data_IF_357477814792
#
_entry.id   IF_357477814792
#
_cell.length_a   1.000
_cell.length_b   1.000
_cell.length_c   1.000
_cell.angle_alpha   90.00
_cell.angle_beta   90.00
_cell.angle_gamma   90.00
#
_symmetry.space_group_name_H-M   'P 1'
#
loop_
_entity.id
_entity.type
_entity.pdbx_description
1 polymer ?
#
# COMPACT_ATOMS: atom_id res chain seq x y z
N UNK A 1 -0.95 -16.89 16.74
CA UNK A 1 -0.43 -15.91 18.29
C UNK A 1 -0.86 -14.77 18.13
N UNK A 2 -0.91 -13.84 19.13
CA UNK A 2 -1.53 -12.70 19.08
C UNK A 2 -0.65 -11.70 20.03
N UNK A 3 0.18 -10.50 19.53
CA UNK A 3 0.67 -9.81 21.02
C UNK A 3 0.47 -8.52 19.95
N UNK A 4 -0.78 -7.01 20.85
CA UNK A 4 -1.38 -6.53 20.34
C UNK A 4 -0.83 -5.13 21.60
N UNK A 5 -0.32 -4.60 20.95
CA UNK A 5 0.47 -3.23 21.79
C UNK A 5 0.77 -3.83 23.02
N UNK A 6 1.37 -4.76 22.89
CA UNK A 6 1.97 -5.69 24.11
C UNK A 6 3.32 -5.29 24.23
N UNK A 7 3.67 -4.53 26.17
CA UNK A 7 5.24 -4.14 26.01
C UNK A 7 6.36 -5.00 26.29
N UNK A 8 7.58 -5.39 26.11
CA UNK A 8 8.49 -6.64 26.92
C UNK A 8 9.05 -5.47 27.62
N UNK A 9 9.24 -5.95 29.00
CA UNK A 9 10.24 -5.42 29.97
C UNK A 9 11.22 -5.34 29.46
N UNK A 10 12.31 -5.87 28.88
CA UNK A 10 13.71 -5.76 28.21
C UNK A 10 14.05 -6.20 27.39
N UNK A 11 15.29 -5.87 26.52
CA UNK A 11 15.95 -6.24 25.13
C UNK A 11 16.16 -7.74 25.49
N UNK A 12 16.25 -8.49 26.98
CA UNK A 12 16.94 -9.63 26.89
C UNK A 12 15.92 -10.74 26.58
N UNK A 13 14.03 -9.95 26.84
CA UNK A 13 13.01 -10.88 27.32
C UNK A 13 12.74 -10.70 25.83
N UNK A 14 12.88 -9.64 24.95
CA UNK A 14 13.12 -10.00 23.25
C UNK A 14 13.53 -11.00 22.35
N UNK A 15 14.29 -10.86 23.14
CA UNK A 15 15.38 -11.55 22.46
C UNK A 15 15.39 -13.10 22.94
N UNK A 16 14.99 -13.45 23.88
CA UNK A 16 13.99 -14.64 24.68
C UNK A 16 13.13 -15.09 23.72
N UNK A 17 11.80 -14.08 23.64
CA UNK A 17 10.80 -14.14 22.42
C UNK A 17 10.98 -14.86 21.24
N UNK A 18 11.87 -14.16 20.86
CA UNK A 18 12.58 -14.54 19.26
C UNK A 18 12.80 -15.96 19.12
N UNK A 19 13.77 -16.30 20.06
CA UNK A 19 13.96 -17.61 20.24
C UNK A 19 13.04 -18.78 20.59
N UNK A 20 11.90 -18.54 21.38
CA UNK A 20 10.72 -19.27 21.94
C UNK A 20 9.48 -19.56 20.63
N UNK A 21 9.48 -18.01 19.95
CA UNK A 21 8.77 -18.11 18.73
C UNK A 21 9.68 -19.10 17.77
N UNK A 22 10.61 -19.12 17.11
CA UNK A 22 11.11 -19.99 16.76
C UNK A 22 11.43 -21.66 16.88
N UNK A 23 10.44 -21.85 17.86
CA UNK A 23 10.30 -23.06 18.00
C UNK A 23 9.03 -23.73 17.34
N UNK A 24 7.66 -22.98 17.26
CA UNK A 24 6.65 -22.69 16.89
C UNK A 24 6.18 -23.11 15.70
N UNK A 25 6.66 -24.38 14.85
CA UNK A 25 6.75 -24.56 13.91
C UNK A 25 5.21 -24.64 13.02
N UNK A 26 4.17 -25.24 13.94
CA UNK A 26 2.89 -25.16 13.70
C UNK A 26 2.04 -23.73 13.39
N UNK A 27 3.08 -22.62 13.98
CA UNK A 27 1.87 -21.28 13.80
C UNK A 27 1.61 -20.45 12.69
N UNK A 28 0.17 -20.94 12.18
CA UNK A 28 0.40 -20.24 10.90
C UNK A 28 0.09 -18.81 11.09
N UNK A 29 -0.48 -17.97 12.33
CA UNK A 29 -0.87 -16.79 12.45
C UNK A 29 -0.14 -16.03 13.68
N UNK A 30 0.52 -14.81 12.80
CA UNK A 30 1.43 -14.37 13.69
C UNK A 30 0.85 -12.71 13.89
N UNK A 31 0.62 -12.24 14.89
CA UNK A 31 0.55 -10.34 15.00
C UNK A 31 1.41 -10.20 16.04
N UNK A 32 2.14 -9.21 15.98
CA UNK A 32 3.15 -8.53 16.92
C UNK A 32 2.94 -7.35 16.87
N UNK A 33 1.56 -6.70 16.74
CA UNK A 33 1.36 -4.93 16.31
C UNK A 33 1.40 -4.43 17.79
N UNK A 34 2.25 -3.28 17.23
CA UNK A 34 2.61 -2.47 18.38
C UNK A 34 3.45 -2.79 19.24
N UNK A 35 4.39 -4.02 19.43
CA UNK A 35 4.79 -4.36 20.05
C UNK A 35 6.59 -4.06 20.11
N UNK A 36 6.65 -3.24 19.62
CA UNK A 36 8.23 -2.28 19.83
C UNK A 36 9.23 -3.04 19.96
N UNK A 37 9.04 -3.91 18.89
CA UNK A 37 10.74 -4.99 18.45
C UNK A 37 11.34 -4.16 18.45
N UNK A 38 12.70 -4.62 18.50
CA UNK A 38 14.01 -4.57 18.21
C UNK A 38 15.22 -5.47 17.44
N UNK A 39 16.23 -5.06 16.79
CA UNK A 39 17.15 -6.60 16.26
C UNK A 39 15.81 -6.69 14.63
N UNK A 40 15.69 -6.43 13.41
CA UNK A 40 15.12 -6.37 12.86
C UNK A 40 15.76 -7.61 12.11
N UNK A 41 17.17 -8.11 12.16
CA UNK A 41 18.36 -9.21 11.57
C UNK A 41 17.82 -10.49 12.23
N UNK A 42 17.93 -10.37 13.41
CA UNK A 42 17.69 -11.56 14.66
C UNK A 42 16.05 -11.75 14.35
N UNK A 43 15.03 -10.97 14.11
CA UNK A 43 13.42 -10.86 13.69
C UNK A 43 13.35 -12.09 12.87
N UNK A 44 13.85 -11.73 11.76
CA UNK A 44 14.55 -11.73 10.20
C UNK A 44 14.61 -13.50 10.49
N UNK A 45 16.19 -14.24 10.81
CA UNK A 45 16.28 -15.30 11.13
C UNK A 45 15.09 -16.29 11.86
N UNK A 46 14.48 -15.48 12.88
CA UNK A 46 13.61 -16.24 13.36
C UNK A 46 12.16 -16.65 13.22
N UNK A 47 11.90 -15.65 12.41
CA UNK A 47 10.55 -15.69 11.69
C UNK A 47 10.48 -16.64 10.57
N UNK A 48 11.59 -16.67 9.69
CA UNK A 48 11.61 -18.10 8.60
C UNK A 48 11.86 -19.67 9.04
N UNK A 49 12.13 -19.64 10.23
CA UNK A 49 11.73 -20.86 10.51
C UNK A 49 10.24 -21.40 11.17
N UNK A 50 9.26 -20.47 10.98
CA UNK A 50 7.93 -20.10 11.21
C UNK A 50 7.40 -21.21 9.55
N UNK A 51 7.98 -21.82 9.25
CA UNK A 51 7.31 -23.05 8.08
C UNK A 51 5.88 -22.60 7.64
N UNK A 52 5.08 -22.65 8.23
CA UNK A 52 3.28 -22.85 8.24
C UNK A 52 3.02 -21.35 8.21
N UNK A 53 3.91 -20.56 8.41
CA UNK A 53 3.39 -19.12 8.73
C UNK A 53 2.13 -18.52 7.31
N UNK A 54 0.83 -18.46 7.79
CA UNK A 54 -0.08 -17.81 6.59
C UNK A 54 0.01 -16.19 6.95
N UNK A 55 -0.19 -15.72 7.90
CA UNK A 55 -0.55 -14.34 8.41
C UNK A 55 0.86 -13.70 9.15
N UNK A 56 1.48 -13.10 8.90
CA UNK A 56 2.19 -12.02 9.70
C UNK A 56 1.83 -10.59 9.70
N UNK A 57 1.64 -9.94 10.72
CA UNK A 57 1.53 -8.65 11.35
C UNK A 57 2.36 -7.90 11.91
N UNK A 58 3.23 -7.19 11.67
CA UNK A 58 4.35 -6.48 12.14
C UNK A 58 4.01 -4.95 12.05
N UNK A 59 2.54 -4.70 11.86
CA UNK A 59 2.33 -3.11 11.59
C UNK A 59 2.93 -2.39 13.37
N UNK A 60 3.80 -1.62 13.23
CA UNK A 60 4.21 -0.27 14.84
C UNK A 60 5.04 -1.64 15.83
N UNK A 61 5.30 -2.97 14.81
CA UNK A 61 6.30 -3.88 15.75
C UNK A 61 7.70 -3.37 16.21
N UNK A 62 7.97 -1.86 15.73
CA UNK A 62 9.65 -1.76 15.64
C UNK A 62 10.13 -2.20 14.88
N UNK A 63 10.02 -3.54 14.14
CA UNK A 63 10.74 -4.13 13.13
C UNK A 63 10.92 -3.02 11.82
N UNK A 64 11.96 -2.34 11.48
CA UNK A 64 12.48 -1.49 10.46
C UNK A 64 12.80 -2.07 8.80
N UNK A 65 12.97 -3.61 9.01
CA UNK A 65 13.67 -3.86 7.89
C UNK A 65 13.52 -5.57 8.13
N UNK A 66 12.82 -5.93 6.67
CA UNK A 66 12.84 -7.30 6.46
C UNK A 66 14.28 -7.90 5.38
N UNK A 67 14.72 -8.65 6.28
CA UNK A 67 15.85 -9.25 5.11
C UNK A 67 15.45 -11.17 4.48
N UNK A 68 16.18 -11.02 3.28
CA UNK A 68 16.43 -12.06 2.71
C UNK A 68 16.05 -14.01 3.49
N UNK A 69 16.38 -14.21 4.70
CA UNK A 69 15.48 -15.36 5.27
C UNK A 69 14.11 -15.50 5.14
N UNK A 70 12.94 -14.23 5.63
CA UNK A 70 11.54 -14.20 5.26
C UNK A 70 11.37 -14.55 4.01
N UNK A 71 12.12 -14.81 2.68
CA UNK A 71 11.72 -15.35 1.43
C UNK A 71 11.57 -16.95 1.84
N UNK A 72 12.01 -17.51 2.84
CA UNK A 72 11.61 -18.97 2.97
C UNK A 72 10.04 -19.32 3.47
N UNK A 73 9.83 -18.37 4.09
CA UNK A 73 8.08 -18.60 4.44
C UNK A 73 7.33 -18.29 3.03
N UNK A 74 7.26 -19.85 2.65
CA UNK A 74 6.21 -20.30 0.91
C UNK A 74 4.85 -20.02 1.22
N UNK A 75 4.29 -19.94 2.47
CA UNK A 75 3.23 -20.57 2.75
C UNK A 75 2.38 -19.18 3.13
N UNK A 76 3.02 -17.80 3.66
CA UNK A 76 2.74 -16.51 3.75
C UNK A 76 2.05 -15.77 2.61
N UNK A 77 0.51 -15.81 3.37
CA UNK A 77 -0.57 -14.91 2.44
C UNK A 77 -0.92 -13.91 2.88
N UNK A 78 -0.95 -13.30 3.50
CA UNK A 78 -0.53 -11.71 4.41
C UNK A 78 0.93 -11.06 5.80
N UNK A 79 0.84 -10.29 4.40
CA UNK A 79 2.24 -9.40 5.26
C UNK A 79 1.47 -7.88 5.53
N UNK A 80 1.61 -7.70 7.01
CA UNK A 80 1.03 -6.52 7.19
C UNK A 80 2.51 -6.01 7.76
N UNK A 81 2.87 -4.72 7.11
CA UNK A 81 4.48 -4.24 7.33
C UNK A 81 4.16 -2.47 7.74
N UNK A 82 3.37 -1.69 7.84
CA UNK A 82 3.12 -0.47 8.14
C UNK A 82 3.67 -0.14 9.43
N UNK A 83 4.35 1.31 9.77
CA UNK A 83 4.79 1.76 10.75
C UNK A 83 4.22 3.12 10.55
N UNK A 84 3.92 3.53 11.52
CA UNK A 84 3.56 5.15 12.01
C UNK A 84 4.82 5.93 12.23
N UNK A 85 5.77 5.56 12.95
CA UNK A 85 6.86 6.31 13.65
C UNK A 85 8.17 6.32 13.13
N UNK A 86 8.03 5.14 12.24
CA UNK A 86 9.43 4.87 11.18
C UNK A 86 9.44 4.20 9.92
N UNK A 87 10.31 4.31 9.16
CA UNK A 87 10.08 3.70 7.82
C UNK A 87 10.94 2.47 7.81
N UNK A 88 9.64 1.48 7.61
CA UNK A 88 9.64 -0.01 7.11
C UNK A 88 10.59 -0.37 5.61
N UNK A 89 11.49 -0.75 5.72
CA UNK A 89 12.37 -0.86 4.17
C UNK A 89 12.43 -2.67 3.82
N UNK A 90 12.70 -3.18 2.94
CA UNK A 90 12.48 -4.72 2.67
C UNK A 90 14.17 -4.70 2.00
N UNK A 91 14.70 -5.77 2.29
CA UNK A 91 15.82 -5.90 1.33
C UNK A 91 15.25 -6.77 0.10
N UNK A 92 15.72 -6.65 -0.80
CA UNK A 92 15.49 -7.31 -2.13
C UNK A 92 16.00 -8.64 -2.22
N UNK A 93 15.38 -9.39 -2.74
CA UNK A 93 14.96 -11.27 -2.90
C UNK A 93 14.05 -11.31 -2.24
N UNK A 94 13.77 -10.45 -1.12
CA UNK A 94 12.58 -11.25 -0.17
C UNK A 94 11.05 -11.62 -0.82
N UNK A 95 10.60 -10.18 -1.74
CA UNK A 95 9.36 -10.74 -2.15
C UNK A 95 9.44 -11.69 -3.54
N UNK A 96 10.52 -11.27 -4.34
CA UNK A 96 10.59 -12.43 -5.49
C UNK A 96 10.16 -13.83 -4.80
N UNK A 97 10.20 -14.24 -3.75
CA UNK A 97 10.26 -15.71 -3.33
C UNK A 97 8.52 -15.76 -2.41
N UNK A 98 7.69 -14.92 -2.64
CA UNK A 98 6.41 -15.48 -1.63
C UNK A 98 5.16 -14.87 -2.77
N UNK A 99 5.61 -15.74 -3.73
CA UNK A 99 4.42 -16.17 -4.89
C UNK A 99 2.90 -16.32 -4.00
N UNK A 100 3.11 -16.77 -3.44
CA UNK A 100 1.40 -16.88 -2.52
C UNK A 100 0.82 -15.80 -1.90
N UNK A 101 1.35 -14.61 -1.76
CA UNK A 101 1.43 -13.97 -1.38
C UNK A 101 -0.35 -12.89 -1.52
N UNK A 102 -1.02 -13.00 -1.00
CA UNK A 102 -2.37 -12.22 -1.25
C UNK A 102 -2.91 -10.93 -0.98
N UNK A 103 -1.98 -10.68 0.41
CA UNK A 103 -2.26 -8.86 0.91
C UNK A 103 -0.68 -8.32 1.56
N UNK A 104 -0.49 -7.43 0.49
CA UNK A 104 0.49 -6.57 1.09
C UNK A 104 0.23 -5.38 1.88
N UNK A 105 1.01 -5.16 2.65
CA UNK A 105 -0.03 -3.37 2.93
C UNK A 105 1.42 -2.71 3.88
N UNK A 106 1.86 -1.62 3.90
CA UNK A 106 3.04 -0.89 4.30
C UNK A 106 4.00 -0.86 3.74
N UNK A 107 4.23 -1.27 2.82
CA UNK A 107 5.62 -1.68 2.43
C UNK A 107 5.76 0.03 1.58
N UNK A 108 7.10 0.37 1.55
CA UNK A 108 7.96 1.39 1.07
C UNK A 108 8.16 1.04 0.21
N UNK A 109 8.26 1.49 -1.78
CA UNK A 109 8.89 1.42 -2.90
C UNK A 109 9.90 2.72 -2.63
N UNK A 110 10.97 2.12 -2.04
CA UNK A 110 11.94 3.36 -2.65
C UNK A 110 13.76 3.08 -3.19
N UNK A 111 13.43 2.14 -4.03
CA UNK A 111 14.71 1.57 -5.00
C UNK A 111 13.55 0.28 -6.10
N UNK A 112 14.31 0.28 -7.16
CA UNK A 112 14.20 -0.17 -8.50
C UNK A 112 13.80 -1.80 -8.06
N UNK A 113 14.16 -2.16 -7.40
CA UNK A 113 15.09 -3.67 -7.35
C UNK A 113 13.19 -4.03 -6.28
N UNK A 114 12.99 -3.44 -5.58
CA UNK A 114 11.80 -3.68 -4.77
C UNK A 114 10.82 -3.09 -6.04
N UNK A 115 10.82 -2.42 -6.49
CA UNK A 115 9.94 -2.13 -7.47
C UNK A 115 9.01 -3.50 -8.46
N UNK A 116 10.63 -3.62 -9.15
CA UNK A 116 10.34 -4.70 -9.92
C UNK A 116 10.10 -6.32 -9.42
N UNK A 117 10.31 -6.45 -8.04
CA UNK A 117 9.97 -7.74 -7.32
C UNK A 117 8.54 -7.84 -7.07
N UNK A 118 7.63 -6.54 -7.00
CA UNK A 118 5.96 -6.85 -7.04
C UNK A 118 5.59 -7.47 -7.92
N UNK A 119 6.17 -7.06 -9.18
CA UNK A 119 5.45 -8.06 -10.34
C UNK A 119 5.70 -9.32 -10.22
N UNK A 120 6.22 -9.97 -9.28
CA UNK A 120 6.33 -11.43 -9.25
C UNK A 120 5.08 -12.40 -8.10
N UNK A 121 4.56 -10.97 -7.61
CA UNK A 121 3.47 -11.70 -6.67
C UNK A 121 2.12 -11.52 -7.30
N UNK A 122 1.62 -12.30 -8.45
CA UNK A 122 1.06 -12.54 -9.49
C UNK A 122 -0.22 -12.89 -8.96
N UNK A 123 -0.54 -13.56 -7.16
CA UNK A 123 -1.42 -13.79 -6.47
C UNK A 123 -1.94 -12.43 -5.94
N UNK A 124 -1.50 -11.25 -5.98
CA UNK A 124 -2.10 -10.23 -4.93
C UNK A 124 -3.28 -9.34 -5.69
N UNK A 125 -3.90 -9.74 -4.10
CA UNK A 125 -4.95 -8.88 -4.44
C UNK A 125 -5.60 -7.74 -3.23
N UNK A 126 -4.44 -7.38 -2.79
CA UNK A 126 -4.22 -6.75 -2.07
C UNK A 126 -3.08 -5.60 -2.05
N UNK A 127 -2.61 -4.61 -2.50
CA UNK A 127 -1.63 -4.00 -2.02
C UNK A 127 -1.33 -2.43 -1.77
N UNK A 128 -0.83 -2.42 -0.49
CA UNK A 128 -1.01 -0.54 0.16
C UNK A 128 0.23 0.11 0.10
N UNK A 129 0.95 0.49 -1.06
CA UNK A 129 2.54 1.08 -0.92
C UNK A 129 2.18 2.50 -0.71
N UNK A 130 3.95 2.76 -0.54
CA UNK A 130 4.14 4.17 -0.15
C UNK A 130 5.39 4.54 -1.50
N UNK A 131 5.24 5.04 -2.31
CA UNK A 131 6.13 5.37 -3.13
C UNK A 131 7.19 6.51 -3.24
N UNK A 132 8.69 6.13 -2.99
CA UNK A 132 9.83 7.60 -3.16
C UNK A 132 9.35 8.18 -4.31
N UNK A 133 8.88 9.60 -4.76
CA UNK A 133 9.30 9.98 -6.10
C UNK A 133 11.11 10.39 -6.13
N UNK A 134 12.01 9.92 -6.25
CA UNK A 134 13.32 10.09 -6.45
C UNK A 134 13.97 9.91 -7.97
N UNK A 135 13.40 9.06 -8.17
CA UNK A 135 13.64 8.22 -9.26
C UNK A 135 12.90 8.03 -10.32
N UNK A 136 12.77 8.12 -11.83
CA UNK A 136 12.07 8.09 -13.11
C UNK A 136 11.68 6.99 -13.12
N UNK A 137 13.12 5.31 -12.89
CA UNK A 137 13.12 4.34 -13.23
C UNK A 137 12.62 3.67 -11.95
N UNK A 138 12.68 3.59 -10.87
CA UNK A 138 11.75 2.97 -9.87
C UNK A 138 10.28 2.96 -10.12
N UNK A 139 9.81 4.38 -10.48
CA UNK A 139 8.26 4.56 -10.87
C UNK A 139 8.15 3.59 -12.30
N UNK A 140 8.59 3.54 -13.56
CA UNK A 140 8.81 2.73 -14.53
C UNK A 140 8.39 1.24 -14.19
N UNK A 141 9.73 1.18 -13.61
CA UNK A 141 9.44 -0.42 -12.98
C UNK A 141 8.33 -0.74 -12.21
N UNK A 142 8.13 0.09 -11.12
CA UNK A 142 6.38 0.04 -10.59
C UNK A 142 5.34 -0.30 -11.80
N UNK A 143 5.44 0.67 -12.70
CA UNK A 143 4.49 0.65 -13.72
C UNK A 143 3.93 -0.98 -14.33
N UNK A 144 5.12 -1.38 -14.63
CA UNK A 144 5.57 -2.66 -15.47
C UNK A 144 4.72 -3.92 -14.09
N UNK A 145 5.64 -3.72 -13.05
CA UNK A 145 4.71 -4.45 -12.34
C UNK A 145 3.54 -4.18 -11.95
N UNK A 146 2.82 -3.42 -11.66
CA UNK A 146 1.38 -3.37 -11.69
C UNK A 146 0.68 -4.12 -12.89
N UNK A 147 1.24 -3.48 -14.06
CA UNK A 147 0.47 -4.14 -15.53
C UNK A 147 0.77 -6.15 -15.04
N UNK A 148 1.96 -6.35 -14.64
CA UNK A 148 1.89 -7.98 -14.16
C UNK A 148 0.89 -8.43 -13.17
N UNK A 149 0.59 -7.52 -12.18
CA UNK A 149 -0.54 -7.71 -11.38
C UNK A 149 -1.80 -7.47 -12.11
N UNK A 150 -2.07 -7.42 -13.13
CA UNK A 150 -3.33 -6.71 -13.99
C UNK A 150 -4.41 -7.93 -13.58
N UNK A 151 -4.49 -9.33 -13.68
CA UNK A 151 -4.85 -10.54 -13.55
C UNK A 151 -5.53 -11.01 -12.03
N UNK A 152 -5.33 -10.27 -10.94
CA UNK A 152 -5.47 -10.34 -9.69
C UNK A 152 -5.74 -9.03 -8.63
N UNK A 153 -5.30 -8.37 -8.59
CA UNK A 153 -5.13 -7.09 -8.38
C UNK A 153 -6.55 -6.25 -8.17
N UNK A 154 -7.22 -6.62 -7.15
CA UNK A 154 -8.91 -5.97 -6.44
C UNK A 154 -8.39 -4.58 -5.90
N UNK A 155 -7.35 -4.85 -5.11
CA UNK A 155 -7.35 -3.21 -4.39
C UNK A 155 -6.01 -2.80 -4.12
N UNK A 156 -6.52 -1.27 -4.15
CA UNK A 156 -4.49 -0.34 -4.78
C UNK A 156 -4.73 0.83 -3.90
N UNK A 157 -3.63 0.85 -2.92
CA UNK A 157 -3.45 2.40 -2.57
C UNK A 157 -1.92 2.44 -2.54
N UNK A 158 -1.66 3.54 -3.40
CA UNK A 158 -0.38 4.52 -3.77
C UNK A 158 -0.81 5.76 -2.63
N UNK A 159 0.42 5.87 -2.00
CA UNK A 159 0.83 7.48 -1.59
C UNK A 159 2.40 7.63 -1.65
N UNK A 160 2.36 8.76 -1.77
CA UNK A 160 3.51 9.63 -1.91
C UNK A 160 4.24 10.38 -1.05
N UNK A 161 5.79 9.83 -0.87
CA UNK A 161 6.64 10.58 -0.25
C UNK A 161 6.88 11.83 -1.35
N UNK A 162 6.83 13.42 -0.78
CA UNK A 162 7.54 13.59 -1.49
C UNK A 162 7.45 15.52 -0.86
N UNK A 163 8.70 16.04 -0.40
CA UNK A 163 8.73 17.57 -0.23
C UNK A 163 8.88 18.28 -1.28
N UNK A 164 8.85 17.50 -2.68
CA UNK A 164 9.68 18.08 -3.96
C UNK A 164 8.35 18.24 -4.84
N UNK A 165 8.20 19.43 -6.15
CA UNK A 165 7.39 18.81 -7.00
C UNK A 165 6.94 17.81 -8.24
N UNK A 166 7.79 16.57 -7.79
CA UNK A 166 7.52 15.40 -8.53
C UNK A 166 5.99 14.55 -8.61
N UNK A 167 5.53 14.27 -9.74
CA UNK A 167 4.54 13.73 -10.10
C UNK A 167 4.23 12.46 -9.85
N UNK A 168 3.00 11.62 -9.31
CA UNK A 168 2.90 10.35 -10.00
C UNK A 168 2.45 10.24 -11.08
N UNK A 169 3.11 9.86 -11.84
CA UNK A 169 2.24 9.31 -13.74
C UNK A 169 2.46 8.36 -13.63
N UNK A 170 1.26 7.83 -13.70
CA UNK A 170 1.42 5.91 -13.66
C UNK A 170 0.44 5.88 -15.37
N UNK A 171 1.64 6.05 -16.11
CA UNK A 171 1.26 5.60 -17.20
C UNK A 171 1.63 4.16 -17.90
N UNK A 172 0.28 3.11 -17.56
CA UNK A 172 0.28 1.84 -17.09
C UNK A 172 -0.23 1.82 -18.72
N UNK A 173 0.11 0.79 -19.85
CA UNK A 173 0.00 0.22 -20.81
C UNK A 173 -1.61 -1.02 -20.71
N UNK A 174 -1.49 -1.88 -19.95
CA UNK A 174 -2.36 -2.37 -19.22
C UNK A 174 -3.04 -2.65 -17.62
N UNK A 175 -4.24 -1.28 -17.52
CA UNK A 175 -3.98 -1.22 -16.20
C UNK A 175 -4.73 -2.52 -15.35
N UNK A 176 -4.99 -2.43 -14.12
CA UNK A 176 -5.42 -3.58 -13.15
C UNK A 176 -6.80 -3.58 -13.22
N UNK A 177 -7.35 -4.33 -14.28
CA UNK A 177 -8.99 -4.27 -14.55
C UNK A 177 -10.40 -4.82 -13.90
N UNK A 178 -9.34 -5.78 -13.36
CA UNK A 178 -10.15 -6.30 -11.98
C UNK A 178 -10.02 -5.14 -10.83
N UNK A 179 -9.45 -4.20 -10.85
CA UNK A 179 -9.36 -3.18 -9.43
C UNK A 179 -10.84 -2.57 -9.42
N UNK A 180 -11.45 -2.95 -8.27
CA UNK A 180 -12.17 -2.56 -7.49
C UNK A 180 -11.97 -1.21 -6.45
N UNK A 181 -11.04 -1.21 -5.96
CA UNK A 181 -10.96 -0.34 -4.69
C UNK A 181 -9.60 0.40 -5.54
N UNK A 182 -9.60 1.83 -5.39
CA UNK A 182 -8.59 2.68 -5.12
C UNK A 182 -8.26 3.48 -4.46
N UNK A 183 -7.60 3.81 -3.51
CA UNK A 183 -6.85 5.10 -2.79
C UNK A 183 -5.28 5.43 -3.87
N UNK A 184 -5.46 6.59 -3.80
CA UNK A 184 -4.23 7.75 -4.64
C UNK A 184 -4.16 9.01 -3.46
N UNK A 185 -2.92 9.30 -3.25
CA UNK A 185 -2.41 10.31 -3.00
C UNK A 185 -1.41 10.85 -4.08
N UNK A 186 -1.88 12.09 -4.75
CA UNK A 186 -1.58 12.08 -6.01
C UNK A 186 -1.65 13.59 -6.22
N UNK A 187 -0.87 14.86 -7.31
CA UNK A 187 -0.77 16.37 -7.51
C UNK A 187 -1.81 16.35 -8.06
N UNK A 188 -2.39 15.87 -8.86
CA UNK A 188 -3.23 16.31 -10.01
C UNK A 188 -4.16 14.67 -10.21
N UNK A 189 -5.54 14.76 -10.57
CA UNK A 189 -6.27 13.83 -11.00
C UNK A 189 -6.30 13.51 -12.51
N UNK A 190 -6.17 15.10 -13.42
CA UNK A 190 -6.21 14.79 -14.31
C UNK A 190 -5.32 14.15 -14.72
N UNK A 191 -4.35 13.82 -14.12
CA UNK A 191 -2.90 12.86 -15.18
C UNK A 191 -3.26 11.25 -14.75
N UNK A 192 -4.57 10.73 -14.51
CA UNK A 192 -4.56 9.93 -13.95
C UNK A 192 -6.19 9.22 -14.71
N UNK A 193 -6.23 9.74 -16.28
CA UNK A 193 -6.75 9.50 -17.31
C UNK A 193 -6.84 7.45 -17.06
N UNK A 194 -6.12 7.19 -17.20
CA UNK A 194 -5.82 5.31 -17.42
C UNK A 194 -7.10 4.83 -16.22
N UNK A 195 -7.27 5.64 -14.99
CA UNK A 195 -8.39 5.38 -13.71
C UNK A 195 -9.42 5.94 -13.91
N UNK A 196 -9.74 6.34 -14.59
CA UNK A 196 -10.86 7.16 -15.35
C UNK A 196 -11.85 5.73 -15.98
N UNK A 197 -10.93 4.93 -16.84
CA UNK A 197 -11.52 3.92 -17.29
C UNK A 197 -11.91 2.74 -17.23
N UNK A 198 -10.96 2.73 -15.63
CA UNK A 198 -11.15 1.23 -15.10
C UNK A 198 -12.36 0.33 -14.94
N UNK A 199 -12.59 -0.75 -15.63
CA UNK A 199 -14.04 -0.85 -16.07
C UNK A 199 -14.58 -1.65 -14.11
N UNK A 200 -14.09 -1.95 -13.34
CA UNK A 200 -14.60 -2.31 -12.20
C UNK A 200 -14.30 -1.52 -11.25
N UNK A 201 -14.06 -0.25 -11.21
CA UNK A 201 -13.59 0.71 -10.28
C UNK A 201 -15.01 1.18 -9.38
N UNK A 202 -15.35 0.18 -8.28
CA UNK A 202 -16.44 0.55 -7.42
C UNK A 202 -16.07 2.59 -6.38
N UNK A 203 -14.96 2.01 -6.15
CA UNK A 203 -14.49 3.00 -4.48
C UNK A 203 -13.41 3.69 -5.07
N UNK A 204 -13.50 5.21 -5.02
CA UNK A 204 -12.25 5.85 -5.03
C UNK A 204 -11.92 6.45 -4.23
N UNK A 205 -10.70 6.62 -3.52
CA UNK A 205 -10.58 7.70 -2.55
C UNK A 205 -9.65 8.27 -2.96
N UNK A 206 -9.43 10.02 -2.83
CA UNK A 206 -8.60 11.07 -2.89
C UNK A 206 -8.26 11.27 -1.86
N UNK A 207 -6.86 11.40 -1.33
CA UNK A 207 -6.50 11.90 -0.17
C UNK A 207 -5.22 12.42 0.06
N UNK A 208 -5.19 13.33 1.08
CA UNK A 208 -3.33 13.96 1.25
C UNK A 208 -2.81 14.47 -0.54
N UNK A 209 -3.58 15.21 -1.05
CA UNK A 209 -3.17 15.78 -2.10
C UNK A 209 -2.40 17.55 -1.66
N UNK A 210 -1.21 17.97 -2.63
CA UNK A 210 -0.86 18.85 -1.87
C UNK A 210 -1.14 20.29 -1.67
N UNK A 211 -0.48 21.31 -0.73
CA UNK A 211 -1.13 22.42 0.00
C UNK A 211 -0.91 23.63 -1.80
N UNK A 212 -1.55 23.13 -2.96
CA UNK A 212 -1.36 23.95 -3.55
C UNK A 212 -2.78 23.41 -4.72
N UNK A 213 -3.55 22.50 -4.71
CA UNK A 213 -4.63 21.61 -5.14
C UNK A 213 -5.71 22.46 -4.50
N UNK A 214 -6.46 23.78 -5.20
CA UNK A 214 -7.41 24.61 -4.79
C UNK A 214 -8.50 23.89 -5.76
N UNK A 215 -8.22 23.49 -7.07
CA UNK A 215 -9.77 22.83 -7.48
C UNK A 215 -9.36 21.36 -8.09
N UNK A 216 -10.13 20.57 -7.74
CA UNK A 216 -10.18 19.01 -8.21
C UNK A 216 -11.77 19.18 -9.62
N UNK A 217 -11.45 18.82 -10.81
CA UNK A 217 -11.83 18.31 -11.72
C UNK A 217 -11.99 16.82 -12.47
N UNK A 218 -13.56 16.51 -12.12
CA UNK A 218 -14.08 15.32 -12.45
C UNK A 218 -14.57 15.76 -13.96
N UNK A 219 -13.31 15.11 -15.03
CA UNK A 219 -13.77 15.22 -16.48
C UNK A 219 -14.98 14.88 -17.51
N UNK A 220 -15.67 14.91 -18.13
CA UNK A 220 -16.96 14.29 -18.49
C UNK A 220 -16.95 12.91 -18.98
N UNK A 221 -17.74 11.98 -18.72
CA UNK A 221 -17.64 10.23 -19.21
C UNK A 221 -17.23 9.61 -18.08
N UNK A 222 -15.76 9.83 -17.21
CA UNK A 222 -15.31 9.60 -16.40
C UNK A 222 -16.10 8.44 -15.28
N UNK A 223 -15.47 7.59 -14.76
CA UNK A 223 -15.84 6.73 -13.96
C UNK A 223 -17.37 6.33 -13.92
N UNK A 224 -17.14 5.26 -15.02
CA UNK A 224 -18.70 5.21 -15.21
C UNK A 224 -19.31 4.43 -14.24
N UNK A 225 -18.36 3.26 -13.12
CA UNK A 225 -19.16 2.34 -12.79
C UNK A 225 -18.74 2.78 -10.77
N UNK A 226 -18.18 3.86 -10.45
CA UNK A 226 -18.06 4.35 -9.77
C UNK A 226 -19.28 4.46 -8.61
N UNK A 227 -19.45 3.92 -7.23
CA UNK A 227 -20.11 3.80 -6.87
C UNK A 227 -19.91 4.69 -5.33
N UNK A 228 -19.02 4.78 -5.20
CA UNK A 228 -18.54 5.56 -4.06
C UNK A 228 -17.31 6.50 -4.18
N UNK A 229 -17.35 7.55 -3.74
CA UNK A 229 -16.10 8.65 -3.79
C UNK A 229 -15.79 8.53 -2.59
N UNK A 230 -14.71 9.06 -2.06
CA UNK A 230 -13.82 9.51 -1.19
C UNK A 230 -12.70 10.62 -1.08
N UNK A 231 -13.04 12.31 -0.99
CA UNK A 231 -11.89 13.35 -0.78
C UNK A 231 -11.71 13.52 0.61
N UNK A 232 -10.72 13.20 0.93
CA UNK A 232 -10.20 13.19 2.63
C UNK A 232 -9.36 14.35 2.34
N UNK A 233 -8.71 15.19 3.90
CA UNK A 233 -7.58 15.84 4.05
C UNK A 233 -7.52 16.67 3.04
N UNK A 234 -7.89 17.35 1.98
CA UNK A 234 -7.79 18.29 1.05
C UNK A 234 -7.77 19.59 1.70
N UNK A 235 -6.91 20.54 2.63
CA UNK A 235 -7.19 21.21 3.04
C UNK A 235 -7.13 22.91 2.29
N UNK A 236 -6.64 22.99 0.99
CA UNK A 236 -6.53 23.86 0.27
C UNK A 236 -7.57 23.66 -0.45
N UNK A 237 -8.27 22.82 -0.64
CA UNK A 237 -9.00 22.63 -1.77
C UNK A 237 -10.33 23.82 -1.43
N UNK A 238 -10.56 24.08 -2.95
CA UNK A 238 -11.69 25.50 -2.85
C UNK A 238 -12.58 25.13 -3.64
N UNK A 239 -12.32 24.45 -4.74
CA UNK A 239 -13.72 23.30 -5.78
C UNK A 239 -13.77 22.17 -6.04
N UNK A 240 -14.71 21.46 -6.00
CA UNK A 240 -14.89 20.59 -6.77
C UNK A 240 -15.87 20.83 -8.08
N UNK A 241 -15.29 20.42 -9.37
CA UNK A 241 -16.10 20.77 -10.21
C UNK A 241 -16.53 18.62 -11.00
N UNK A 242 -17.51 18.55 -10.76
CA UNK A 242 -17.89 17.41 -11.83
C UNK A 242 -18.89 17.60 -13.20
N UNK A 243 -17.97 17.25 -14.17
CA UNK A 243 -18.74 17.41 -15.26
C UNK A 243 -19.89 16.70 -16.17
N UNK A 244 -20.64 16.90 -17.09
CA UNK A 244 -21.90 16.19 -17.53
C UNK A 244 -21.82 14.36 -17.42
N UNK A 245 -22.07 14.10 -16.96
CA UNK A 245 -22.01 12.57 -16.98
C UNK A 245 -20.97 11.44 -16.31
N UNK A 246 -20.39 12.89 -15.26
CA UNK A 246 -19.18 11.94 -14.79
C UNK A 246 -19.79 11.28 -13.41
N UNK A 247 -19.50 9.90 -13.25
CA UNK A 247 -19.51 9.31 -12.13
C UNK A 247 -21.35 8.96 -11.78
N UNK A 248 -22.25 8.87 -13.10
CA UNK A 248 -23.61 8.71 -13.10
C UNK A 248 -24.11 8.06 -11.98
N UNK A 249 -23.88 6.79 -11.53
CA UNK A 249 -23.95 5.39 -10.63
C UNK A 249 -23.90 5.68 -9.28
N UNK A 250 -22.99 7.16 -9.04
CA UNK A 250 -22.50 7.35 -7.75
C UNK A 250 -23.95 7.39 -6.85
N UNK A 251 -23.47 6.38 -5.55
CA UNK A 251 -24.73 5.95 -4.31
C UNK A 251 -23.96 6.95 -3.35
N UNK A 252 -22.49 7.22 -2.99
CA UNK A 252 -21.94 7.92 -2.01
C UNK A 252 -20.69 8.83 -2.39
N UNK A 253 -20.90 9.80 -1.62
CA UNK A 253 -19.73 11.22 -1.94
C UNK A 253 -19.84 11.32 -0.35
N UNK A 254 -18.27 11.27 0.23
CA UNK A 254 -17.65 11.79 1.33
C UNK A 254 -16.13 12.33 1.18
N UNK A 255 -17.30 13.54 1.62
CA UNK A 255 -15.86 14.80 1.75
C UNK A 255 -15.26 15.41 3.31
N UNK A 256 -14.59 14.86 3.74
CA UNK A 256 -13.74 14.91 5.02
C UNK A 256 -12.16 15.83 5.07
N UNK A 257 -12.33 16.45 6.10
CA UNK A 257 -10.68 17.40 5.95
C UNK A 257 -10.75 18.08 5.23
N UNK A 258 -11.91 18.78 4.09
CA UNK A 258 -11.76 19.91 3.58
C UNK A 258 -11.92 21.52 3.66
N UNK A 259 -11.42 21.57 4.32
CA UNK A 259 -11.87 22.76 5.32
C UNK A 259 -11.61 24.34 4.63
N UNK A 260 -11.45 24.35 3.35
CA UNK A 260 -11.25 25.88 2.62
C UNK A 260 -12.54 25.44 1.47
N UNK A 261 -12.86 24.32 1.20
CA UNK A 261 -14.34 24.22 0.34
C UNK A 261 -15.01 24.72 0.44
N UNK A 262 -15.06 25.61 -0.80
CA UNK A 262 -16.34 26.43 -1.19
C UNK A 262 -17.73 26.09 -1.88
N UNK A 263 -16.82 26.00 -2.92
CA UNK A 263 -17.81 25.18 -3.87
C UNK A 263 -17.76 23.51 -4.20
N UNK A 264 -19.27 22.73 -4.99
CA UNK A 264 -18.96 21.56 -5.05
C UNK A 264 -20.20 21.82 -6.50
N UNK A 265 -19.86 21.64 -7.32
CA UNK A 265 -20.62 22.23 -8.71
C UNK A 265 -20.23 20.57 -9.96
#
# INVERSE_FOLDING_TARGET
MVFEDYTFDSDAEKGNFLQILSKLRHLRYLSLKGTHLKYSKIFSKSICKLQNLVTLDIRDAGIRWLYSPVAELRQLHHLLVACSYNIFRMKPEVLRNLKDLQTLVGLQVNNMEIAEELGYLTQLMKLEIEVKLESQNTLNFLCVSLEKLSGSLLSLSLTTLTNQKERLNLNIQYPPSLLQRLQIGNKKLDELEVIKTLPNLLCLTIFNFPHNLEELLFRAGGFQNLKMLEIKNLGVLKSIEFQMDCMPVLEKLVIISCWKLLHVI
#
